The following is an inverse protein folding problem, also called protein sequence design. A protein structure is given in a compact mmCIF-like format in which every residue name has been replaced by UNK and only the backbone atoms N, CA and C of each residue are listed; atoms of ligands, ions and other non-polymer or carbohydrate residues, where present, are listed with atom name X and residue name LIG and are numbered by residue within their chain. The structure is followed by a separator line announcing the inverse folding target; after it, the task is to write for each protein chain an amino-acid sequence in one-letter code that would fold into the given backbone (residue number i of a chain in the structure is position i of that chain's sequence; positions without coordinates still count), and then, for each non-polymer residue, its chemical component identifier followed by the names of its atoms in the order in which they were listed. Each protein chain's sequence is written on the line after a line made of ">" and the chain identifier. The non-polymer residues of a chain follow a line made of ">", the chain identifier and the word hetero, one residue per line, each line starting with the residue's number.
data_IF_292518331313
#
_entry.id   IF_292518331313
#
_cell.length_a   1.000
_cell.length_b   1.000
_cell.length_c   1.000
_cell.angle_alpha   90.00
_cell.angle_beta   90.00
_cell.angle_gamma   90.00
#
_symmetry.space_group_name_H-M   'P 1'
#
loop_
_entity.id
_entity.type
_entity.pdbx_description
1 polymer ?
#
# COMPACT_ATOMS: atom_id res chain seq x y z
N UNK A 1 -12.78 -24.03 51.43
CA UNK A 1 -12.41 -23.13 50.88
C UNK A 1 -12.07 -23.93 49.36
N UNK A 2 -12.25 -24.79 48.63
CA UNK A 2 -11.68 -25.50 47.26
C UNK A 2 -12.58 -25.93 46.10
N UNK A 3 -13.83 -24.80 46.19
CA UNK A 3 -15.01 -25.01 45.44
C UNK A 3 -14.52 -24.18 44.39
N UNK A 4 -13.92 -23.28 44.28
CA UNK A 4 -13.84 -22.42 43.65
C UNK A 4 -12.73 -22.38 42.89
N UNK A 5 -12.26 -22.94 42.56
CA UNK A 5 -10.42 -22.90 41.66
C UNK A 5 -10.51 -23.40 40.52
N UNK A 6 -11.45 -24.87 40.55
CA UNK A 6 -12.02 -25.26 38.70
C UNK A 6 -12.41 -24.35 38.42
N UNK A 7 -13.59 -23.29 38.62
CA UNK A 7 -14.25 -22.42 37.93
C UNK A 7 -13.06 -21.11 37.21
N UNK A 8 -12.31 -20.98 38.09
CA UNK A 8 -11.59 -20.00 37.60
C UNK A 8 -10.54 -20.67 36.35
N UNK A 9 -10.03 -21.75 36.38
CA UNK A 9 -9.70 -22.27 35.81
C UNK A 9 -10.28 -22.37 34.14
N UNK A 10 -11.80 -22.87 34.70
CA UNK A 10 -12.47 -23.01 32.87
C UNK A 10 -12.41 -21.17 32.72
N UNK A 11 -12.48 -20.54 33.07
CA UNK A 11 -12.85 -19.01 32.68
C UNK A 11 -11.57 -18.42 32.21
N UNK A 12 -10.43 -18.77 32.27
CA UNK A 12 -9.17 -18.77 32.31
C UNK A 12 -8.88 -19.56 30.30
N UNK A 13 -9.22 -20.58 30.66
CA UNK A 13 -9.37 -21.21 29.13
C UNK A 13 -10.07 -20.78 27.86
N UNK A 14 -11.23 -20.04 28.44
CA UNK A 14 -12.07 -19.43 27.12
C UNK A 14 -11.48 -18.57 26.28
N UNK A 15 -10.80 -17.88 27.18
CA UNK A 15 -9.96 -16.53 26.31
C UNK A 15 -8.74 -16.60 24.90
N UNK A 16 -8.66 -17.97 24.99
CA UNK A 16 -7.47 -18.58 24.34
C UNK A 16 -8.31 -19.06 23.14
N UNK A 17 -8.95 -19.24 22.55
CA UNK A 17 -9.58 -19.12 21.47
C UNK A 17 -10.27 -17.99 20.92
N UNK A 18 -9.33 -16.58 20.26
CA UNK A 18 -9.71 -16.05 19.31
C UNK A 18 -9.40 -16.94 18.05
N UNK A 19 -10.24 -16.49 16.96
CA UNK A 19 -9.95 -17.01 15.48
C UNK A 19 -8.74 -16.42 14.93
N UNK A 20 -7.89 -17.22 14.28
CA UNK A 20 -6.77 -16.32 13.46
C UNK A 20 -7.11 -15.71 12.68
N UNK A 21 -7.06 -14.02 12.74
CA UNK A 21 -8.12 -13.41 11.90
C UNK A 21 -7.81 -13.80 10.66
N UNK A 22 -8.86 -13.54 9.73
CA UNK A 22 -8.95 -14.62 8.36
C UNK A 22 -7.64 -12.90 7.54
N UNK A 23 -7.03 -13.80 7.12
CA UNK A 23 -5.96 -12.42 6.39
C UNK A 23 -6.74 -11.79 4.88
N UNK A 24 -6.72 -10.62 4.84
CA UNK A 24 -7.25 -9.77 3.89
C UNK A 24 -6.91 -10.01 2.76
N UNK A 25 -7.30 -9.75 1.81
CA UNK A 25 -7.02 -10.02 0.37
C UNK A 25 -6.60 -8.47 -0.14
N UNK A 26 -5.19 -7.91 -0.09
CA UNK A 26 -4.56 -7.04 -0.48
C UNK A 26 -4.62 -6.69 -2.01
N UNK A 27 -5.18 -6.00 -2.49
CA UNK A 27 -5.10 -5.24 -3.87
C UNK A 27 -4.89 -3.39 -4.13
N UNK A 28 -3.59 -3.57 -4.71
CA UNK A 28 -2.70 -2.27 -4.90
C UNK A 28 -3.04 -1.69 -5.95
N UNK A 29 -3.60 -0.73 -6.19
CA UNK A 29 -4.37 0.02 -7.38
C UNK A 29 -3.17 1.17 -7.70
N UNK A 30 -2.15 1.06 -8.51
CA UNK A 30 -1.23 2.13 -8.90
C UNK A 30 -1.34 2.94 -10.37
N UNK A 31 -2.35 4.31 -10.79
CA UNK A 31 -2.50 4.51 -11.62
C UNK A 31 -0.97 5.44 -12.19
N UNK A 32 -0.92 5.40 -13.29
CA UNK A 32 0.59 5.99 -14.12
C UNK A 32 0.03 8.02 -14.78
N UNK A 33 0.69 8.48 -13.77
CA UNK A 33 0.60 9.85 -14.13
C UNK A 33 -0.60 10.56 -14.15
N UNK A 34 -1.07 9.86 -12.73
CA UNK A 34 -2.57 10.33 -12.33
C UNK A 34 -2.72 12.03 -11.42
N UNK A 35 -3.19 12.80 -11.78
CA UNK A 35 -2.43 14.22 -10.98
C UNK A 35 -3.90 14.13 -9.39
N UNK A 36 -3.83 14.77 -8.89
CA UNK A 36 -4.44 15.28 -7.39
C UNK A 36 -5.97 15.63 -8.08
N UNK A 37 -5.90 16.52 -8.28
CA UNK A 37 -7.21 17.14 -9.64
C UNK A 37 -7.80 16.49 -10.29
N UNK A 38 -7.30 14.87 -10.71
CA UNK A 38 -8.14 14.17 -12.44
C UNK A 38 -9.39 13.23 -11.55
N UNK A 39 -9.35 13.20 -10.49
CA UNK A 39 -10.48 12.71 -9.93
C UNK A 39 -11.90 13.25 -8.95
N UNK A 40 -12.69 13.16 -9.39
CA UNK A 40 -13.89 14.06 -9.02
C UNK A 40 -13.82 14.12 -7.02
N UNK A 41 -13.45 12.69 -6.70
CA UNK A 41 -13.03 13.03 -4.99
C UNK A 41 -12.21 14.04 -5.04
N UNK A 42 -11.18 14.93 -5.37
CA UNK A 42 -9.99 15.90 -5.11
C UNK A 42 -10.21 17.08 -5.70
N UNK A 43 -10.09 17.33 -7.22
CA UNK A 43 -11.03 17.68 -8.12
C UNK A 43 -12.23 18.33 -8.00
N UNK A 44 -12.93 17.75 -7.22
CA UNK A 44 -14.27 18.32 -7.11
C UNK A 44 -14.70 18.70 -8.86
N UNK A 45 -15.17 19.98 -8.86
CA UNK A 45 -16.34 20.88 -9.77
C UNK A 45 -15.21 20.65 -11.58
N UNK A 46 -13.59 21.36 -10.60
CA UNK A 46 -12.44 21.09 -11.77
C UNK A 46 -11.91 19.56 -12.69
N UNK A 47 -12.33 18.49 -12.32
CA UNK A 47 -12.70 16.88 -12.57
C UNK A 47 -13.43 17.20 -13.68
N UNK A 48 -12.51 16.72 -15.06
CA UNK A 48 -13.99 16.63 -16.00
C UNK A 48 -14.05 15.71 -16.11
N UNK A 49 -13.43 13.93 -15.80
CA UNK A 49 -13.42 12.93 -15.93
C UNK A 49 -14.91 12.41 -15.18
N UNK A 50 -15.68 11.42 -15.48
CA UNK A 50 -16.39 10.88 -14.48
C UNK A 50 -15.33 9.63 -14.20
N UNK A 51 -15.34 9.82 -12.46
CA UNK A 51 -15.25 8.48 -11.72
C UNK A 51 -15.81 7.64 -10.74
N UNK A 52 -16.56 7.15 -11.39
CA UNK A 52 -17.87 6.73 -10.19
C UNK A 52 -16.90 5.70 -9.32
N UNK A 53 -16.55 4.61 -9.20
CA UNK A 53 -15.90 4.02 -8.97
C UNK A 53 -14.84 4.00 -8.04
N UNK A 54 -14.70 5.18 -8.33
CA UNK A 54 -13.05 5.71 -7.65
C UNK A 54 -13.75 7.11 -6.42
N UNK A 55 -14.89 7.25 -6.86
CA UNK A 55 -15.45 8.50 -6.15
C UNK A 55 -16.36 7.74 -5.02
N UNK A 56 -16.35 6.50 -5.27
CA UNK A 56 -17.57 5.74 -4.26
C UNK A 56 -16.43 4.63 -3.41
N UNK A 57 -14.69 4.81 -3.82
CA UNK A 57 -14.11 3.99 -3.14
C UNK A 57 -13.79 5.05 -2.01
N UNK A 58 -13.47 6.44 -2.62
CA UNK A 58 -12.92 7.41 -1.33
C UNK A 58 -14.17 7.94 -0.51
N UNK A 59 -15.51 7.65 -0.66
CA UNK A 59 -16.68 7.82 0.10
C UNK A 59 -17.09 6.98 1.43
N UNK A 60 -16.16 5.41 0.61
CA UNK A 60 -17.10 4.10 1.83
C UNK A 60 -15.60 3.34 2.00
N UNK A 61 -14.81 4.74 1.94
CA UNK A 61 -12.98 4.17 2.70
C UNK A 61 -12.98 5.52 3.24
N UNK A 62 -11.27 5.70 3.67
CA UNK A 62 -10.57 6.86 3.96
C UNK A 62 -9.90 7.33 2.72
N UNK A 63 -9.72 8.08 2.38
CA UNK A 63 -9.17 9.62 1.82
C UNK A 63 -7.84 10.11 2.50
N UNK A 64 -7.05 10.02 1.75
CA UNK A 64 -5.77 10.95 2.22
C UNK A 64 -5.83 12.24 1.45
N UNK A 65 -5.65 13.68 2.10
CA UNK A 65 -5.25 14.67 1.16
C UNK A 65 -3.90 15.17 0.95
N UNK A 66 -3.43 14.24 2.33
CA UNK A 66 -1.77 14.95 2.11
C UNK A 66 -1.27 13.17 1.88
N UNK A 67 -0.87 13.13 0.98
CA UNK A 67 -0.10 11.14 0.69
C UNK A 67 1.09 11.90 -1.25
N UNK A 68 2.24 11.71 -0.67
CA UNK A 68 3.48 11.90 -1.13
C UNK A 68 3.87 10.58 -1.92
N UNK A 69 4.26 10.59 -2.79
CA UNK A 69 5.17 9.94 -3.40
C UNK A 69 7.24 10.51 -3.45
N UNK A 70 7.94 9.52 -3.18
CA UNK A 70 8.84 10.45 -2.74
C UNK A 70 10.29 10.81 -4.05
N UNK A 71 9.04 10.33 -5.41
CA UNK A 71 9.97 11.24 -6.63
C UNK A 71 8.19 11.20 -7.45
N UNK A 72 8.55 11.92 -8.53
CA UNK A 72 7.71 12.43 -9.57
C UNK A 72 7.84 11.95 -11.12
N UNK A 73 8.68 10.63 -11.26
CA UNK A 73 9.28 9.88 -12.04
C UNK A 73 8.60 8.57 -12.04
N UNK A 74 8.23 7.96 -12.65
CA UNK A 74 7.45 6.70 -12.85
C UNK A 74 8.82 5.23 -12.23
N UNK A 75 9.98 5.05 -12.54
CA UNK A 75 10.79 4.11 -11.81
C UNK A 75 11.29 4.33 -10.53
N UNK A 76 11.77 5.51 -10.03
CA UNK A 76 11.87 5.91 -8.88
C UNK A 76 10.75 5.87 -7.79
N UNK A 77 9.89 6.11 -8.56
CA UNK A 77 8.45 6.62 -7.66
C UNK A 77 7.64 4.45 -7.24
N UNK A 78 8.21 3.86 -8.24
CA UNK A 78 7.89 2.52 -8.26
C UNK A 78 8.26 1.86 -7.48
N UNK A 79 10.03 1.90 -7.72
CA UNK A 79 10.88 1.40 -6.43
C UNK A 79 11.02 1.66 -5.10
N UNK A 80 11.00 2.92 -4.84
CA UNK A 80 10.12 3.15 -3.35
C UNK A 80 8.70 2.48 -2.50
N UNK A 81 8.00 2.40 -3.49
CA UNK A 81 6.61 1.91 -3.53
C UNK A 81 6.80 0.23 -3.17
N UNK A 82 7.78 -0.18 -4.48
CA UNK A 82 7.84 -1.96 -4.00
C UNK A 82 9.16 -2.18 -2.90
N UNK A 83 9.78 -1.59 -2.40
CA UNK A 83 10.94 -1.62 -1.44
C UNK A 83 10.70 -1.37 -0.02
N UNK A 84 9.42 0.05 -0.05
CA UNK A 84 9.59 0.52 0.84
C UNK A 84 10.93 1.39 1.16
N UNK A 85 12.39 1.83 0.40
CA UNK A 85 12.97 2.45 0.53
C UNK A 85 13.12 3.39 -0.51
N UNK A 86 13.63 4.98 -0.11
CA UNK A 86 13.76 5.93 -1.23
C UNK A 86 14.71 5.27 -2.13
N UNK A 87 14.40 6.02 -3.34
CA UNK A 87 15.07 5.16 -4.89
C UNK A 87 16.30 5.98 -4.49
N UNK A 88 16.91 6.50 -4.01
CA UNK A 88 18.55 6.91 -3.95
C UNK A 88 19.07 5.78 -3.12
N UNK A 89 18.62 4.93 -2.37
CA UNK A 89 19.70 3.89 -1.88
C UNK A 89 19.81 2.92 -3.18
N UNK A 90 19.22 2.94 -3.90
CA UNK A 90 19.49 1.74 -5.18
C UNK A 90 20.71 2.23 -6.24
N UNK A 91 21.30 3.63 -6.26
CA UNK A 91 22.12 3.98 -7.14
C UNK A 91 21.18 5.75 -8.07
N UNK A 92 21.52 5.80 -9.07
CA UNK A 92 21.62 6.89 -10.14
C UNK A 92 21.15 6.39 -10.96
N UNK A 93 19.56 7.23 -11.48
CA UNK A 93 19.35 6.48 -12.69
C UNK A 93 20.55 6.99 -13.48
N UNK A 94 20.76 6.77 -15.20
CA UNK A 94 21.38 6.83 -16.12
C UNK A 94 20.71 7.95 -17.36
N UNK A 95 21.30 8.70 -17.72
CA UNK A 95 20.50 9.20 -18.79
C UNK A 95 20.37 8.15 -19.98
N UNK A 96 19.44 8.01 -20.90
CA UNK A 96 18.99 7.58 -21.47
C UNK A 96 17.89 6.96 -22.21
N UNK A 97 17.74 6.19 -23.19
CA UNK A 97 16.17 5.86 -23.16
C UNK A 97 15.29 6.63 -23.95
N UNK A 98 14.05 6.01 -24.39
CA UNK A 98 12.70 7.29 -25.44
C UNK A 98 12.31 8.62 -23.91
N UNK A 99 12.82 8.07 -23.27
CA UNK A 99 12.32 9.86 -21.86
C UNK A 99 13.26 10.12 -21.32
N UNK A 100 14.86 10.07 -22.05
CA UNK A 100 16.12 10.10 -21.03
C UNK A 100 16.55 9.73 -19.60
N UNK A 101 15.75 8.73 -19.15
CA UNK A 101 15.90 7.97 -18.20
C UNK A 101 15.93 6.54 -18.65
N UNK A 102 17.46 6.18 -18.25
CA UNK A 102 17.46 4.72 -18.20
C UNK A 102 17.63 4.66 -16.42
N UNK A 103 16.46 3.21 -16.09
CA UNK A 103 15.85 3.07 -15.18
C UNK A 103 17.20 2.40 -13.98
N UNK A 104 16.49 3.20 -12.51
CA UNK A 104 17.29 2.56 -11.67
C UNK A 104 16.80 1.51 -11.22
N UNK A 105 17.52 0.28 -11.09
CA UNK A 105 17.13 -1.26 -10.87
C UNK A 105 17.66 -1.61 -9.67
N UNK A 106 16.89 -2.73 -9.11
CA UNK A 106 17.30 -3.56 -7.52
C UNK A 106 17.48 -4.98 -8.43
N UNK A 107 18.69 -5.22 -7.28
CA UNK A 107 18.67 -7.14 -7.52
C UNK A 107 17.56 -7.22 -7.43
N UNK A 108 17.40 -8.63 -8.38
CA UNK A 108 16.28 -9.28 -8.22
C UNK A 108 16.05 -10.57 -5.94
N UNK A 109 17.34 -9.98 -5.74
CA UNK A 109 17.52 -10.34 -4.61
C UNK A 109 16.63 -9.62 -2.93
N UNK A 110 16.70 -8.36 -3.66
CA UNK A 110 15.84 -7.16 -3.29
C UNK A 110 14.38 -7.67 -2.42
N UNK A 111 14.27 -7.10 -1.15
CA UNK A 111 12.99 -7.76 -0.89
C UNK A 111 11.84 -6.40 -1.35
N UNK A 112 10.66 -6.88 -1.65
CA UNK A 112 9.56 -5.99 -2.05
C UNK A 112 8.28 -6.68 -0.92
N UNK A 113 7.38 -5.38 -1.36
CA UNK A 113 5.86 -6.14 -0.97
C UNK A 113 5.37 -6.66 -1.36
N UNK A 114 5.82 -7.25 -2.70
CA UNK A 114 5.38 -8.52 -3.54
C UNK A 114 5.91 -10.09 -2.37
N UNK A 115 6.83 -9.96 -2.66
CA UNK A 115 7.99 -10.97 -1.95
C UNK A 115 7.22 -11.19 -0.02
N UNK A 116 6.63 -9.97 0.32
CA UNK A 116 6.95 -10.07 1.63
C UNK A 116 4.86 -10.97 1.58
N UNK A 117 4.31 -10.74 0.31
CA UNK A 117 2.38 -11.26 0.38
C UNK A 117 3.01 -12.97 0.18
N UNK A 118 3.63 -13.03 -0.45
CA UNK A 118 3.75 -14.77 -0.84
C UNK A 118 4.39 -15.15 1.07
N UNK A 119 5.29 -14.93 1.65
CA UNK A 119 5.53 -15.37 2.58
C UNK A 119 4.81 -15.47 3.70
N UNK A 120 3.21 -15.27 3.82
CA UNK A 120 2.82 -15.14 4.68
C UNK A 120 1.90 -16.23 4.62
#
# INVERSE_FOLDING_TARGET
>A
MKKNLWSIVILLCSSVLLPAAERPNVVFILADDLGYGDVKAFGGKKSKVPTPHFDRLCRDGIKFTNAHVTDSVCVPSRTSIMTGRYAFRFGKGEQGGPWGFIGLRFPTSQHTVGKMFRKG
#
